data_IF_354035092951
#
_entry.id   IF_354035092951
#
_cell.length_a   1.000
_cell.length_b   1.000
_cell.length_c   1.000
_cell.angle_alpha   90.00
_cell.angle_beta   90.00
_cell.angle_gamma   90.00
#
_symmetry.space_group_name_H-M   'P 1'
#
loop_
_entity.id
_entity.type
_entity.pdbx_description
1 polymer ?
#
# COMPACT_ATOMS: atom_id res chain seq x y z
N UNK A 1 2.58 -12.63 7.28
CA UNK A 1 1.87 -12.53 6.51
C UNK A 1 2.13 -12.44 4.98
N UNK A 2 1.43 -13.65 4.00
CA UNK A 2 2.13 -13.02 2.51
C UNK A 2 0.72 -12.12 1.61
N UNK A 3 1.22 -11.05 1.63
CA UNK A 3 0.06 -10.42 0.88
C UNK A 3 0.00 -10.94 -0.62
N UNK A 4 -1.03 -11.71 -1.27
CA UNK A 4 -1.03 -12.31 -2.79
C UNK A 4 -1.78 -11.37 -3.23
N UNK A 5 -2.18 -10.32 -3.18
CA UNK A 5 -3.15 -9.06 -3.78
C UNK A 5 -3.14 -7.88 -3.37
N UNK A 6 -3.05 -6.78 -3.68
CA UNK A 6 -3.30 -5.39 -3.60
C UNK A 6 -3.92 -4.95 -4.37
N UNK A 7 -4.87 -4.20 -3.89
CA UNK A 7 -5.82 -3.20 -4.73
C UNK A 7 -5.55 -2.20 -4.36
N UNK A 8 -5.65 -1.11 -4.77
CA UNK A 8 -5.42 0.34 -5.09
C UNK A 8 -7.13 0.68 -5.11
N UNK A 9 -7.67 1.75 -4.03
CA UNK A 9 -8.62 2.25 -4.23
C UNK A 9 -8.56 3.98 -3.73
N UNK A 10 -9.46 4.30 -4.25
CA UNK A 10 -9.31 5.82 -3.62
C UNK A 10 -8.32 6.86 -3.72
N UNK A 11 -7.08 6.75 -5.07
CA UNK A 11 -5.96 7.47 -4.88
C UNK A 11 -6.80 9.03 -4.95
N UNK A 12 -6.16 9.99 -4.09
CA UNK A 12 -6.05 11.40 -4.04
C UNK A 12 -4.59 11.86 -4.28
N UNK A 13 -4.71 13.46 -4.95
CA UNK A 13 -3.53 14.58 -5.08
C UNK A 13 -4.44 15.53 -4.88
N UNK A 14 -3.42 16.25 -3.45
CA UNK A 14 -3.43 17.11 -3.12
C UNK A 14 -2.41 18.13 -3.12
N UNK A 15 -2.39 18.65 -4.51
CA UNK A 15 -0.98 19.81 -5.46
C UNK A 15 -0.53 20.47 -4.49
N UNK A 16 -1.49 21.07 -3.16
CA UNK A 16 -1.19 22.38 -2.87
C UNK A 16 0.17 21.98 -1.81
N UNK A 17 -0.54 20.85 -1.21
CA UNK A 17 -0.08 20.29 0.31
C UNK A 17 1.16 18.82 0.02
N UNK A 18 1.50 18.72 -1.66
CA UNK A 18 2.23 17.69 -2.31
C UNK A 18 1.86 16.53 -1.87
N UNK A 19 0.59 16.14 -1.48
CA UNK A 19 0.12 15.40 -0.73
C UNK A 19 -0.57 14.52 -0.90
N UNK A 20 -0.10 12.95 -1.23
CA UNK A 20 -0.81 11.37 -2.20
C UNK A 20 -1.33 10.96 -0.76
N UNK A 21 -2.63 10.19 -0.99
CA UNK A 21 -3.52 9.66 0.01
C UNK A 21 -4.42 8.48 -1.27
N UNK A 22 -4.26 6.63 -0.40
CA UNK A 22 -4.35 5.92 -1.25
C UNK A 22 -5.23 5.00 0.13
N UNK A 23 -5.77 4.17 -0.63
CA UNK A 23 -6.67 3.15 0.37
C UNK A 23 -6.18 1.71 -0.46
N UNK A 24 -5.07 1.09 0.14
CA UNK A 24 -5.36 -0.53 -0.05
C UNK A 24 -6.07 -1.20 0.53
N UNK A 25 -6.25 -2.04 -0.72
CA UNK A 25 -6.50 -3.61 0.38
C UNK A 25 -5.90 -4.51 0.37
N UNK A 26 -5.56 -5.45 0.96
CA UNK A 26 -4.21 -6.40 1.08
C UNK A 26 -4.72 -7.16 1.16
N UNK A 27 -4.44 -8.58 0.53
CA UNK A 27 -5.22 -9.86 0.41
C UNK A 27 -4.17 -10.47 1.01
N UNK A 28 -4.16 -11.74 1.87
CA UNK A 28 -3.53 -13.18 1.94
C UNK A 28 -4.36 -14.49 2.65
N UNK A 29 -3.92 -15.11 2.51
CA UNK A 29 -4.54 -16.91 2.93
C UNK A 29 -6.06 -16.65 3.68
N UNK A 30 -5.18 -15.57 4.96
CA UNK A 30 -6.16 -15.77 6.37
C UNK A 30 -7.26 -14.49 6.27
N UNK A 31 -7.38 -14.09 5.25
CA UNK A 31 -8.32 -12.73 4.79
C UNK A 31 -8.25 -12.01 4.10
N UNK A 32 -8.61 -10.11 4.12
CA UNK A 32 -8.53 -9.02 3.64
C UNK A 32 -8.31 -8.03 4.91
N UNK A 33 -7.26 -6.94 4.68
CA UNK A 33 -6.81 -6.08 5.37
C UNK A 33 -6.80 -4.72 4.25
N UNK A 34 -7.64 -3.24 5.10
CA UNK A 34 -7.95 -2.01 4.31
C UNK A 34 -6.97 -1.44 5.16
N UNK A 35 -6.26 -0.67 4.08
CA UNK A 35 -5.23 0.51 4.90
C UNK A 35 -5.05 1.52 4.06
N UNK A 36 -5.26 2.69 4.71
CA UNK A 36 -5.13 4.04 4.54
C UNK A 36 -3.69 4.56 4.45
N UNK A 37 -3.10 4.61 3.56
CA UNK A 37 -1.62 5.38 3.39
C UNK A 37 -1.66 7.20 2.96
N UNK A 38 -0.84 7.66 3.42
CA UNK A 38 -0.63 9.12 2.95
C UNK A 38 1.15 8.99 2.65
N UNK A 39 1.60 9.93 1.96
CA UNK A 39 2.77 9.99 1.54
C UNK A 39 2.50 11.72 0.80
N UNK A 40 3.90 12.02 1.59
CA UNK A 40 4.34 13.53 0.58
C UNK A 40 5.61 13.23 -0.10
N UNK A 41 5.06 13.77 -1.77
CA UNK A 41 6.12 13.53 -2.87
C UNK A 41 5.75 14.79 -3.51
N UNK A 42 7.27 14.68 -4.55
CA UNK A 42 7.21 16.69 -5.05
C UNK A 42 6.24 16.04 -6.35
N UNK A 43 6.58 17.10 -6.93
CA UNK A 43 5.69 16.96 -8.11
C UNK A 43 6.46 16.73 -9.21
N UNK A 44 5.46 16.15 -10.12
CA UNK A 44 6.48 14.70 -11.42
C UNK A 44 6.81 14.03 -10.87
N UNK A 45 6.47 13.44 -9.79
CA UNK A 45 6.35 12.22 -9.52
C UNK A 45 6.25 10.94 -10.81
N UNK A 46 6.60 9.78 -10.56
CA UNK A 46 6.34 8.76 -11.53
C UNK A 46 5.10 8.11 -10.71
N UNK A 47 4.06 7.97 -11.44
CA UNK A 47 2.90 7.36 -11.10
C UNK A 47 3.09 5.97 -10.36
N UNK A 48 4.10 5.46 -10.80
CA UNK A 48 4.59 3.82 -10.23
C UNK A 48 4.93 3.87 -9.21
N UNK A 49 6.29 4.96 -9.16
CA UNK A 49 7.11 5.18 -8.04
C UNK A 49 6.19 6.20 -6.66
N UNK A 50 5.38 6.75 -7.05
CA UNK A 50 4.00 7.09 -6.15
C UNK A 50 3.62 5.59 -5.35
N UNK A 51 2.69 4.71 -6.10
CA UNK A 51 1.93 3.66 -5.85
C UNK A 51 3.02 3.02 -4.67
N UNK A 52 4.23 2.40 -5.40
CA UNK A 52 5.18 1.86 -4.38
C UNK A 52 5.54 2.93 -2.76
N UNK A 53 5.32 4.04 -2.83
CA UNK A 53 5.93 4.67 -1.99
C UNK A 53 4.50 4.86 -0.45
N UNK A 54 3.69 4.73 -1.83
CA UNK A 54 1.83 4.18 -0.76
C UNK A 54 1.72 3.06 -0.29
N UNK A 55 2.24 2.43 -0.87
CA UNK A 55 2.41 0.99 -0.56
C UNK A 55 3.50 0.64 0.39
N UNK A 56 4.26 0.63 0.44
CA UNK A 56 5.24 0.51 1.53
C UNK A 56 5.01 1.04 2.95
N UNK A 57 4.15 2.43 2.86
CA UNK A 57 4.03 3.23 3.84
C UNK A 57 2.48 2.48 4.44
N UNK A 58 1.55 1.86 3.40
CA UNK A 58 0.66 0.95 4.33
C UNK A 58 1.12 -0.18 4.73
N UNK A 59 2.16 -0.78 4.71
CA UNK A 59 3.15 -1.89 4.64
C UNK A 59 3.65 -1.62 6.30
N UNK A 60 4.65 -0.72 6.32
CA UNK A 60 4.91 0.04 7.50
C UNK A 60 4.13 0.37 8.87
N UNK A 61 2.94 0.11 8.56
CA UNK A 61 1.66 0.57 9.41
C UNK A 61 1.07 -0.95 9.64
N UNK A 62 1.07 -1.48 8.65
CA UNK A 62 0.69 -3.16 9.03
C UNK A 62 1.35 -3.88 10.07
N UNK A 63 2.64 -3.56 9.73
CA UNK A 63 3.71 -3.86 10.69
C UNK A 63 3.57 -3.57 12.01
N UNK A 64 3.01 -2.58 12.53
CA UNK A 64 2.95 -1.91 13.33
C UNK A 64 1.69 -2.04 14.37
N UNK A 65 0.66 -2.87 13.97
CA UNK A 65 -0.42 -3.56 14.17
C UNK A 65 -0.42 -4.63 15.27
N UNK A 66 -1.02 -4.50 16.48
CA UNK A 66 -0.40 -5.34 17.35
C UNK A 66 -0.67 -7.21 17.36
N UNK A 67 -1.45 -7.35 15.65
CA UNK A 67 -2.14 -8.59 15.43
C UNK A 67 -0.71 -9.13 14.74
N UNK A 68 0.06 -8.51 13.75
CA UNK A 68 1.05 -8.37 13.36
C UNK A 68 2.61 -8.17 13.70
N UNK A 69 2.71 -7.29 14.75
CA UNK A 69 4.23 -7.11 15.48
C UNK A 69 5.08 -7.91 16.38
N UNK A 70 4.68 -8.89 16.43
CA UNK A 70 4.90 -10.21 17.35
C UNK A 70 5.96 -10.18 16.58
N UNK A 71 6.11 -10.04 15.34
CA UNK A 71 7.91 -10.55 13.97
C UNK A 71 7.82 -11.92 14.23
N UNK A 72 6.76 -12.87 14.51
CA UNK A 72 6.46 -14.62 14.34
C UNK A 72 6.13 -14.54 13.23
N UNK A 73 5.79 -13.62 12.15
CA UNK A 73 5.56 -13.90 10.38
C UNK A 73 5.70 -12.61 9.62
N UNK A 74 6.66 -12.43 9.07
CA UNK A 74 6.93 -11.31 8.24
C UNK A 74 5.65 -10.80 7.33
N UNK A 75 6.13 -9.48 7.10
CA UNK A 75 5.01 -9.09 5.95
C UNK A 75 5.63 -9.53 4.69
N UNK A 76 4.90 -9.82 4.07
CA UNK A 76 5.64 -9.93 2.53
C UNK A 76 4.45 -9.51 1.55
N UNK A 77 5.03 -9.66 0.18
CA UNK A 77 4.43 -8.91 -0.85
C UNK A 77 4.91 -9.35 -2.03
N UNK A 78 3.60 -10.92 -2.38
CA UNK A 78 4.05 -11.02 -3.84
C UNK A 78 4.17 -10.49 -5.12
N UNK A 79 5.35 -10.89 -5.86
CA UNK A 79 6.02 -10.42 -6.97
C UNK A 79 4.61 -9.81 -7.92
N UNK A 80 4.78 -8.76 -8.51
CA UNK A 80 3.83 -8.38 -9.19
C UNK A 80 1.85 -8.51 -8.85
N UNK A 81 1.95 -8.12 -7.34
CA UNK A 81 0.68 -8.35 -6.23
C UNK A 81 -0.04 -6.58 -6.86
N UNK A 82 1.19 -5.69 -6.92
CA UNK A 82 1.01 -3.81 -7.06
C UNK A 82 0.79 -3.53 -8.73
N UNK A 83 1.64 -4.25 -9.32
CA UNK A 83 1.60 -3.93 -10.70
C UNK A 83 0.09 -4.12 -11.29
N UNK A 84 -0.48 -5.76 -10.76
CA UNK A 84 -2.11 -6.12 -11.24
C UNK A 84 -2.99 -5.46 -10.53
N UNK A 85 -2.55 -4.45 -9.28
CA UNK A 85 -3.46 -3.61 -8.90
C UNK A 85 -3.77 -2.21 -9.70
N UNK A 86 -2.65 -1.66 -10.93
CA UNK A 86 -2.78 -0.80 -11.54
C UNK A 86 -2.62 -0.51 -12.81
N UNK A 87 -3.12 -2.22 -13.50
CA UNK A 87 -3.25 -2.49 -14.47
C UNK A 87 -4.75 -2.64 -14.61
N UNK A 88 -5.86 -2.73 -13.18
CA UNK A 88 -7.40 -3.26 -12.99
C UNK A 88 -7.80 -1.68 -13.19
N UNK A 89 -6.88 -0.84 -13.00
CA UNK A 89 -7.77 0.42 -12.40
C UNK A 89 -8.21 1.69 -13.61
#
# INVERSE_FOLDING_TARGET
>A
MNITKVTVCALKSEVVKRCHSAVFLLENEGGRVTMQSTVTAEEGVDPAALAEALLADAIRQLARLPEYRTGETPITVADGALEGALQGA
#
